data_IF_098678141338
#
_entry.id   IF_098678141338
#
_cell.length_a   1.000
_cell.length_b   1.000
_cell.length_c   1.000
_cell.angle_alpha   90.00
_cell.angle_beta   90.00
_cell.angle_gamma   90.00
#
_symmetry.space_group_name_H-M   'P 1'
#
loop_
_entity.id
_entity.type
_entity.pdbx_description
1 polymer ?
#
# COMPACT_ATOMS: atom_id res chain seq x y z
N UNK A 1 -23.70 22.06 19.32
CA UNK A 1 -22.63 22.44 19.92
C UNK A 1 -21.81 22.04 21.37
N UNK A 2 -22.91 21.57 22.21
CA UNK A 2 -22.77 21.32 23.58
C UNK A 2 -21.98 20.29 23.81
N UNK A 3 -21.40 19.04 22.54
CA UNK A 3 -20.98 18.34 22.88
C UNK A 3 -19.36 18.81 23.32
N UNK A 4 -19.41 19.63 21.83
CA UNK A 4 -17.46 20.18 22.05
C UNK A 4 -17.66 21.02 23.11
N UNK A 5 -18.07 21.69 24.07
CA UNK A 5 -18.21 22.16 25.42
C UNK A 5 -18.15 21.48 26.41
N UNK A 6 -18.70 20.69 26.21
CA UNK A 6 -18.58 19.36 27.21
C UNK A 6 -17.63 18.92 27.31
N UNK A 7 -16.77 18.22 25.93
CA UNK A 7 -15.39 18.28 25.96
C UNK A 7 -14.52 18.86 26.42
N UNK A 8 -14.56 19.92 26.42
CA UNK A 8 -13.87 21.35 26.69
C UNK A 8 -13.43 21.41 28.17
N UNK A 9 -14.99 21.03 29.06
CA UNK A 9 -14.83 20.83 30.30
C UNK A 9 -14.03 19.98 31.11
N UNK A 10 -14.04 18.67 29.99
CA UNK A 10 -13.13 17.27 31.16
C UNK A 10 -11.26 17.48 30.05
N UNK A 11 -11.43 18.77 29.64
CA UNK A 11 -10.08 18.76 29.25
C UNK A 11 -9.98 18.44 27.90
N UNK A 12 -10.04 19.10 26.64
CA UNK A 12 -9.88 18.67 25.50
C UNK A 12 -8.88 18.05 24.67
N UNK A 13 -7.69 18.53 25.39
CA UNK A 13 -6.09 17.81 25.25
C UNK A 13 -5.13 17.19 26.47
N UNK A 14 -6.13 16.34 27.17
CA UNK A 14 -5.59 16.09 28.45
C UNK A 14 -4.75 14.66 27.58
N UNK A 15 -4.28 14.05 28.89
CA UNK A 15 -3.34 13.11 28.97
C UNK A 15 -4.03 11.51 28.25
N UNK A 16 -5.08 11.53 28.62
CA UNK A 16 -5.82 10.81 27.56
C UNK A 16 -6.19 10.86 26.54
N UNK A 17 -5.91 11.85 25.64
CA UNK A 17 -5.87 11.86 24.29
C UNK A 17 -5.09 11.86 23.72
N UNK A 18 -3.90 12.67 24.65
CA UNK A 18 -2.49 12.44 23.72
C UNK A 18 -2.26 11.26 23.84
N UNK A 19 -2.46 10.27 24.90
CA UNK A 19 -1.97 8.63 24.44
C UNK A 19 -2.73 8.36 23.41
N UNK A 20 -3.95 7.86 23.54
CA UNK A 20 -4.65 7.20 22.27
C UNK A 20 -4.91 8.05 20.82
N UNK A 21 -4.27 9.01 20.84
CA UNK A 21 -3.91 9.44 19.29
C UNK A 21 -2.42 9.19 19.23
N UNK A 22 -1.67 9.22 19.87
CA UNK A 22 -0.25 8.94 19.36
C UNK A 22 -0.65 7.36 19.36
N UNK A 23 -1.33 6.29 19.63
CA UNK A 23 -1.34 4.77 19.18
C UNK A 23 -2.32 5.30 17.90
N UNK A 24 -3.23 6.28 17.76
CA UNK A 24 -3.40 6.30 16.48
C UNK A 24 -2.92 6.81 15.39
N UNK A 25 -1.72 7.87 15.39
CA UNK A 25 -0.76 8.47 14.59
C UNK A 25 0.02 6.98 14.27
N UNK A 26 0.17 6.03 15.33
CA UNK A 26 1.35 4.91 14.82
C UNK A 26 0.53 4.35 13.73
N UNK A 27 -0.93 3.95 14.06
CA UNK A 27 -1.81 3.26 12.73
C UNK A 27 -1.51 3.67 11.17
N UNK A 28 -1.24 4.90 11.21
CA UNK A 28 -1.32 6.29 10.15
C UNK A 28 0.06 5.99 9.55
N UNK A 29 1.21 5.53 9.84
CA UNK A 29 2.75 4.52 9.46
C UNK A 29 2.40 3.63 8.66
N UNK A 30 1.13 2.84 8.58
CA UNK A 30 1.46 1.88 8.07
C UNK A 30 0.79 1.99 6.25
N UNK A 31 -0.52 3.11 5.81
CA UNK A 31 -0.82 3.31 4.70
C UNK A 31 0.00 3.30 4.05
N UNK A 32 1.34 3.89 4.17
CA UNK A 32 2.13 4.20 3.23
C UNK A 32 2.80 3.56 2.88
N UNK A 33 3.20 2.49 4.04
CA UNK A 33 4.19 1.74 3.41
C UNK A 33 3.75 0.60 2.48
N UNK A 34 2.33 0.57 2.70
CA UNK A 34 1.68 -0.06 2.17
C UNK A 34 1.65 0.13 0.07
N UNK A 35 1.12 1.13 0.42
CA UNK A 35 0.48 2.22 -1.18
C UNK A 35 2.50 1.99 -1.68
N UNK A 36 3.49 2.79 -1.34
CA UNK A 36 4.47 3.05 -1.98
C UNK A 36 5.39 1.65 -1.96
N UNK A 37 5.11 -0.08 -1.08
CA UNK A 37 5.49 -1.06 -1.52
C UNK A 37 5.66 -1.07 -2.78
N UNK A 38 4.98 -0.99 -3.43
CA UNK A 38 5.10 -1.14 -4.97
C UNK A 38 6.32 -0.86 -5.81
N UNK A 39 6.72 0.62 -5.43
CA UNK A 39 7.92 1.16 -6.08
C UNK A 39 9.01 -0.04 -6.14
N UNK A 40 9.04 -0.83 -4.87
CA UNK A 40 10.35 -1.43 -4.79
C UNK A 40 10.01 -2.84 -5.46
N UNK A 41 8.66 -3.56 -5.19
CA UNK A 41 8.68 -4.66 -5.56
C UNK A 41 7.70 -4.84 -7.01
N UNK A 42 7.53 -3.51 -7.72
CA UNK A 42 7.49 -3.91 -9.03
C UNK A 42 8.88 -3.05 -9.88
N UNK A 43 9.64 -2.64 -9.06
CA UNK A 43 10.50 -2.20 -10.06
C UNK A 43 10.90 -2.83 -11.24
N UNK A 44 12.07 -2.30 -12.11
CA UNK A 44 12.26 -2.85 -13.35
C UNK A 44 14.04 -2.82 -13.57
N UNK A 45 14.32 -3.99 -12.94
CA UNK A 45 15.66 -3.94 -13.01
C UNK A 45 16.46 -3.70 -14.83
N UNK A 46 17.39 -3.18 -14.84
CA UNK A 46 18.02 -3.25 -15.96
C UNK A 46 18.07 -4.73 -16.90
N UNK A 47 17.35 -5.12 -18.05
CA UNK A 47 17.47 -6.33 -18.82
C UNK A 47 17.99 -6.19 -19.98
N UNK A 48 17.88 -7.72 -20.20
CA UNK A 48 18.76 -7.63 -22.08
C UNK A 48 17.97 -8.97 -22.30
N UNK A 49 17.47 -9.62 -23.23
CA UNK A 49 17.31 -10.84 -23.48
C UNK A 49 17.82 -12.08 -23.24
N UNK A 50 17.75 -13.07 -23.26
CA UNK A 50 18.53 -14.34 -22.79
C UNK A 50 19.15 -14.45 -24.12
N UNK A 51 20.22 -14.85 -23.98
CA UNK A 51 21.31 -15.52 -25.17
C UNK A 51 21.13 -16.59 -25.70
N UNK A 52 20.53 -17.23 -26.65
CA UNK A 52 19.67 -18.45 -27.11
C UNK A 52 21.04 -19.56 -27.04
N UNK A 53 22.35 -19.40 -26.95
CA UNK A 53 23.19 -19.96 -27.51
C UNK A 53 23.24 -20.63 -26.19
N UNK A 54 23.12 -20.00 -25.41
CA UNK A 54 23.11 -20.37 -23.60
C UNK A 54 22.99 -21.05 -22.69
N UNK A 55 23.78 -22.29 -22.57
CA UNK A 55 23.70 -23.54 -22.35
C UNK A 55 22.02 -23.43 -20.41
N UNK A 56 22.94 -23.23 -19.92
CA UNK A 56 22.25 -22.33 -18.31
C UNK A 56 22.74 -21.62 -17.52
N UNK A 57 24.17 -20.81 -17.62
CA UNK A 57 24.39 -19.57 -16.58
C UNK A 57 24.67 -18.40 -17.47
N UNK A 58 23.24 -17.64 -17.92
CA UNK A 58 23.38 -16.40 -18.60
C UNK A 58 23.31 -15.49 -17.58
N UNK A 59 24.07 -14.30 -17.38
CA UNK A 59 23.96 -13.79 -16.10
C UNK A 59 24.18 -12.22 -16.48
N UNK A 60 23.88 -11.40 -16.13
CA UNK A 60 24.08 -10.12 -16.53
C UNK A 60 25.32 -9.35 -16.70
N UNK A 61 26.25 -10.41 -16.11
CA UNK A 61 27.41 -9.68 -15.64
C UNK A 61 28.44 -9.81 -17.08
N UNK A 62 29.47 -9.35 -16.74
CA UNK A 62 30.64 -8.91 -18.29
C UNK A 62 30.48 -9.68 -19.45
N UNK A 63 31.16 -10.79 -19.11
CA UNK A 63 31.54 -11.92 -20.32
C UNK A 63 30.19 -12.34 -20.93
N UNK A 64 29.39 -12.55 -20.36
CA UNK A 64 28.16 -13.07 -20.96
C UNK A 64 27.61 -11.73 -21.53
N UNK A 65 27.48 -10.56 -21.48
CA UNK A 65 26.80 -9.74 -21.54
C UNK A 65 27.26 -8.73 -22.68
N UNK A 66 29.04 -9.06 -22.92
CA UNK A 66 29.95 -8.35 -24.13
C UNK A 66 29.43 -9.41 -25.08
N UNK A 67 29.42 -10.78 -25.11
CA UNK A 67 28.93 -11.86 -26.28
C UNK A 67 27.53 -11.18 -26.59
N UNK A 68 26.94 -11.12 -26.41
CA UNK A 68 25.63 -10.81 -26.39
C UNK A 68 25.79 -9.10 -27.12
N UNK A 69 26.35 -8.42 -26.90
CA UNK A 69 26.31 -7.10 -27.01
C UNK A 69 26.78 -7.38 -28.38
N UNK A 70 27.85 -8.19 -29.19
CA UNK A 70 28.43 -7.73 -30.16
C UNK A 70 27.73 -8.89 -31.44
N UNK A 71 27.04 -9.76 -30.89
CA UNK A 71 26.59 -10.88 -31.41
C UNK A 71 25.19 -10.71 -31.53
N UNK A 72 24.03 -10.38 -30.52
CA UNK A 72 22.58 -10.38 -30.70
C UNK A 72 22.04 -9.06 -30.25
N UNK A 73 22.70 -8.01 -29.87
CA UNK A 73 22.01 -6.72 -29.54
C UNK A 73 21.79 -6.11 -30.62
N UNK A 74 20.77 -5.35 -31.17
CA UNK A 74 20.24 -4.96 -32.15
C UNK A 74 21.20 -3.28 -32.11
N UNK A 75 21.55 -3.30 -33.34
CA UNK A 75 22.40 -1.85 -33.71
C UNK A 75 20.87 -0.57 -34.01
N UNK A 76 21.90 0.81 -33.50
CA UNK A 76 20.94 1.88 -33.71
C UNK A 76 20.23 1.77 -34.89
N UNK A 77 20.32 1.60 -35.39
CA UNK A 77 20.04 1.79 -37.15
C UNK A 77 19.22 1.09 -37.57
N UNK A 78 18.88 -0.69 -36.97
CA UNK A 78 18.06 -1.28 -37.07
C UNK A 78 16.77 -1.33 -36.39
N UNK A 79 17.28 -0.88 -34.89
CA UNK A 79 15.82 -0.33 -34.64
C UNK A 79 15.17 0.99 -34.98
N UNK A 80 15.97 1.88 -35.76
CA UNK A 80 15.36 2.66 -36.19
C UNK A 80 14.68 2.66 -37.42
N UNK A 81 14.58 1.28 -38.35
CA UNK A 81 14.04 1.07 -39.56
C UNK A 81 12.83 -0.31 -39.29
N UNK A 82 12.27 0.21 -37.86
CA UNK A 82 11.38 -0.42 -37.19
C UNK A 82 10.08 0.68 -37.24
N UNK A 83 9.14 0.07 -38.44
CA UNK A 83 7.96 1.21 -38.47
C UNK A 83 6.97 1.55 -37.43
N UNK A 84 7.61 0.95 -36.37
CA UNK A 84 7.26 0.70 -34.82
C UNK A 84 7.56 2.12 -33.31
N UNK A 85 6.88 2.84 -32.69
CA UNK A 85 7.70 4.02 -32.47
C UNK A 85 8.05 3.56 -30.78
N UNK A 86 8.75 2.80 -31.39
CA UNK A 86 9.52 2.16 -30.06
C UNK A 86 10.92 3.15 -30.38
N UNK A 87 11.49 3.91 -28.68
CA UNK A 87 12.45 3.97 -28.48
C UNK A 87 13.80 3.00 -28.93
N UNK A 88 14.48 3.70 -29.41
CA UNK A 88 16.02 2.83 -29.65
C UNK A 88 16.68 2.41 -28.42
N UNK A 89 16.48 2.44 -27.66
CA UNK A 89 16.52 1.71 -25.73
C UNK A 89 15.28 0.54 -25.77
N UNK A 90 14.12 0.85 -26.28
CA UNK A 90 13.37 -0.39 -25.80
C UNK A 90 13.76 -1.60 -26.59
N UNK A 91 13.80 -1.25 -27.83
CA UNK A 91 14.03 -2.17 -29.06
C UNK A 91 15.36 -2.88 -28.89
N UNK A 92 16.32 -2.39 -28.41
CA UNK A 92 17.86 -2.93 -27.78
C UNK A 92 17.10 -4.32 -26.61
N UNK A 93 16.46 -3.53 -26.08
CA UNK A 93 15.97 -4.60 -24.16
C UNK A 93 14.99 -5.74 -24.96
N UNK A 94 14.17 -5.66 -26.02
CA UNK A 94 13.43 -5.89 -26.28
C UNK A 94 13.35 -7.57 -27.46
N UNK A 95 14.38 -6.93 -28.04
CA UNK A 95 14.36 -7.85 -29.74
C UNK A 95 16.12 -8.23 -29.64
N UNK A 96 16.24 -8.83 -30.40
CA UNK A 96 17.35 -9.74 -30.42
C UNK A 96 18.03 -9.69 -32.26
N UNK A 97 18.79 -9.39 -32.60
CA UNK A 97 19.60 -9.87 -33.72
C UNK A 97 19.41 -11.15 -34.30
N UNK A 98 19.06 -11.49 -35.31
CA UNK A 98 19.85 -13.08 -36.08
C UNK A 98 20.37 -12.15 -37.23
N UNK A 99 21.57 -12.80 -37.87
CA UNK A 99 21.96 -12.76 -39.11
C UNK A 99 22.40 -14.53 -40.11
N UNK A 100 21.75 -14.00 -41.10
CA UNK A 100 21.54 -15.26 -41.82
C UNK A 100 22.19 -15.17 -43.19
N UNK A 101 23.12 -15.75 -43.27
CA UNK A 101 24.03 -15.87 -44.46
C UNK A 101 23.96 -16.34 -45.70
N UNK A 102 22.55 -15.89 -46.79
CA UNK A 102 22.18 -16.38 -47.90
C UNK A 102 23.48 -15.23 -48.96
N UNK A 103 24.15 -16.25 -49.58
CA UNK A 103 25.10 -16.73 -50.57
C UNK A 103 25.32 -14.99 -51.26
N UNK A 104 25.13 -13.71 -51.05
CA UNK A 104 24.56 -13.03 -51.64
C UNK A 104 24.27 -11.52 -51.19
N UNK A 105 23.76 -11.91 -49.55
CA UNK A 105 23.47 -10.92 -48.75
C UNK A 105 23.01 -11.01 -47.21
N UNK A 106 23.98 -10.86 -46.26
CA UNK A 106 23.24 -10.60 -45.29
C UNK A 106 22.01 -9.88 -45.15
N UNK A 107 20.88 -10.71 -44.79
CA UNK A 107 19.84 -10.44 -44.23
C UNK A 107 19.82 -10.67 -42.83
N UNK A 108 19.52 -9.55 -42.05
CA UNK A 108 19.35 -9.33 -40.34
C UNK A 108 17.47 -9.04 -39.87
N UNK A 109 17.40 -10.03 -38.96
CA UNK A 109 16.01 -10.51 -39.03
C UNK A 109 15.81 -10.21 -37.29
N UNK A 110 14.91 -9.20 -36.85
CA UNK A 110 15.04 -8.69 -35.61
C UNK A 110 13.64 -9.67 -34.74
N UNK A 111 14.07 -10.38 -34.01
CA UNK A 111 12.75 -11.55 -33.16
C UNK A 111 13.21 -10.87 -32.29
N UNK A 112 11.69 -10.48 -31.24
CA UNK A 112 11.11 -10.62 -30.04
C UNK A 112 11.79 -11.63 -29.25
N UNK A 113 12.23 -10.94 -28.05
CA UNK A 113 12.63 -11.79 -27.17
C UNK A 113 11.76 -12.88 -26.05
N UNK A 114 11.80 -14.01 -26.17
CA UNK A 114 10.89 -14.88 -25.71
C UNK A 114 11.51 -15.10 -23.47
N UNK A 115 12.52 -14.72 -23.01
CA UNK A 115 13.20 -14.59 -22.33
C UNK A 115 14.03 -13.30 -21.85
N UNK A 116 14.41 -13.31 -20.72
CA UNK A 116 15.18 -12.48 -20.33
C UNK A 116 15.84 -12.66 -18.78
N UNK A 117 17.17 -11.87 -18.61
CA UNK A 117 18.06 -11.86 -17.72
C UNK A 117 18.27 -10.01 -17.36
N UNK A 118 18.09 -10.27 -16.11
CA UNK A 118 17.83 -8.97 -15.07
C UNK A 118 19.27 -8.78 -14.04
N UNK A 119 19.29 -7.67 -14.47
CA UNK A 119 20.73 -6.95 -13.33
C UNK A 119 20.40 -7.11 -12.03
N UNK A 120 21.07 -7.81 -11.32
CA UNK A 120 20.81 -8.05 -9.29
C UNK A 120 21.73 -7.23 -8.77
N UNK A 121 22.05 -6.20 -8.99
CA UNK A 121 22.96 -5.05 -8.50
C UNK A 121 21.77 -4.65 -7.47
N UNK A 122 21.15 -4.17 -7.78
CA UNK A 122 20.17 -3.67 -6.37
C UNK A 122 19.08 -4.47 -5.85
N UNK A 123 18.38 -5.55 -6.86
CA UNK A 123 17.37 -6.23 -6.45
C UNK A 123 17.59 -7.98 -6.46
N UNK A 124 17.44 -8.63 -5.48
CA UNK A 124 17.35 -10.19 -5.57
C UNK A 124 16.19 -10.65 -6.89
N UNK A 125 14.94 -10.59 -6.34
CA UNK A 125 13.86 -11.06 -7.81
C UNK A 125 12.65 -9.46 -7.03
N UNK A 126 12.40 -9.51 -8.47
CA UNK A 126 11.05 -8.53 -8.89
C UNK A 126 10.06 -9.20 -9.04
N UNK A 127 8.75 -8.25 -8.56
CA UNK A 127 7.20 -8.83 -9.22
C UNK A 127 7.56 -8.80 -11.53
N UNK A 128 8.29 -8.18 -11.65
CA UNK A 128 8.65 -8.01 -12.89
C UNK A 128 8.99 -8.37 -13.29
N UNK A 129 10.19 -9.20 -12.90
CA UNK A 129 11.03 -10.34 -13.04
C UNK A 129 10.29 -11.13 -13.46
N UNK A 130 9.91 -11.75 -12.30
CA UNK A 130 9.25 -13.42 -12.22
C UNK A 130 7.78 -13.19 -13.15
N UNK A 131 7.44 -12.64 -13.35
CA UNK A 131 6.59 -12.62 -14.16
C UNK A 131 7.04 -12.21 -16.14
N UNK A 132 8.16 -11.85 -16.48
CA UNK A 132 8.14 -11.06 -17.11
C UNK A 132 7.51 -9.66 -17.92
N UNK A 133 7.13 -9.16 -16.91
CA UNK A 133 6.44 -7.73 -17.49
C UNK A 133 7.47 -6.70 -18.45
N UNK A 134 8.15 -6.91 -18.77
CA UNK A 134 9.05 -6.33 -19.63
C UNK A 134 8.23 -6.30 -21.23
N UNK A 135 8.61 -5.31 -22.10
CA UNK A 135 7.95 -5.22 -23.52
C UNK A 135 6.83 -5.65 -24.07
N UNK A 136 6.25 -6.59 -24.49
CA UNK A 136 4.76 -7.29 -24.38
C UNK A 136 4.27 -7.01 -23.54
N UNK A 137 4.78 -6.92 -22.08
CA UNK A 137 4.04 -7.20 -20.68
C UNK A 137 3.86 -5.91 -20.18
N UNK A 138 4.45 -5.14 -20.59
CA UNK A 138 4.36 -3.33 -19.86
C UNK A 138 3.10 -2.98 -19.29
N UNK A 139 1.72 -3.21 -20.14
CA UNK A 139 0.45 -2.85 -19.64
C UNK A 139 -0.09 -3.44 -18.31
N UNK A 140 0.77 -4.98 -17.92
CA UNK A 140 0.26 -5.52 -16.82
C UNK A 140 0.40 -4.75 -15.51
N UNK A 141 1.90 -4.44 -15.77
CA UNK A 141 2.59 -3.73 -15.09
C UNK A 141 1.43 -2.17 -14.74
N UNK A 142 1.06 -1.39 -15.53
CA UNK A 142 0.20 0.33 -15.27
C UNK A 142 -1.23 -0.81 -14.59
N UNK A 143 -1.57 -1.77 -15.09
CA UNK A 143 -3.19 -2.36 -14.85
C UNK A 143 -3.16 -2.51 -13.20
N UNK A 144 -1.64 -2.97 -12.44
CA UNK A 144 -1.78 -3.73 -11.43
C UNK A 144 -1.91 -2.03 -10.29
N UNK A 145 -1.09 -1.14 -10.79
CA UNK A 145 -1.24 0.36 -10.17
C UNK A 145 -3.03 0.69 -10.07
N UNK A 146 -2.94 0.87 -10.98
CA UNK A 146 -5.05 1.36 -11.26
C UNK A 146 -5.97 0.62 -11.03
N UNK A 147 -5.86 -1.05 -10.57
CA UNK A 147 -6.62 -1.61 -10.11
C UNK A 147 -6.34 -1.43 -8.40
N UNK A 148 -5.17 -1.02 -7.81
CA UNK A 148 -4.84 -0.40 -6.63
C UNK A 148 -5.78 0.67 -5.87
N UNK A 149 -5.25 1.73 -7.06
CA UNK A 149 -6.07 3.05 -6.90
C UNK A 149 -7.41 3.04 -7.03
N UNK A 150 -8.36 1.78 -7.95
CA UNK A 150 -9.31 1.69 -8.10
C UNK A 150 -10.32 1.61 -6.50
N UNK A 151 -9.31 0.27 -6.26
CA UNK A 151 -9.52 -0.21 -4.55
C UNK A 151 -9.11 0.53 -3.67
N UNK A 152 -8.12 1.50 -3.73
CA UNK A 152 -8.20 2.81 -2.66
C UNK A 152 -9.59 3.88 -2.92
N UNK A 153 -9.83 4.30 -3.92
CA UNK A 153 -11.15 4.64 -4.23
C UNK A 153 -12.91 4.08 -3.76
N UNK A 154 -12.61 2.95 -3.92
CA UNK A 154 -13.76 2.20 -3.50
C UNK A 154 -13.30 1.78 -2.10
N UNK A 155 -12.83 1.46 -1.51
CA UNK A 155 -12.19 1.84 0.47
C UNK A 155 -12.90 2.62 0.77
N UNK A 156 -12.47 3.95 0.06
CA UNK A 156 -12.89 5.41 0.66
C UNK A 156 -14.24 5.22 1.10
N UNK A 157 -15.06 5.20 -0.23
CA UNK A 157 -16.35 5.41 -0.05
C UNK A 157 -17.17 4.17 0.77
N UNK A 158 -16.84 2.71 0.54
CA UNK A 158 -17.07 1.37 1.53
C UNK A 158 -16.92 1.68 2.92
N UNK A 159 -15.80 1.57 3.22
CA UNK A 159 -15.31 2.04 4.74
C UNK A 159 -15.40 3.32 5.23
N UNK A 160 -15.65 3.86 4.60
CA UNK A 160 -16.15 4.81 4.92
C UNK A 160 -17.68 5.16 6.15
N UNK A 161 -18.89 4.85 4.64
CA UNK A 161 -20.40 4.32 5.13
C UNK A 161 -19.99 3.46 6.31
N UNK A 162 -19.33 2.37 6.15
CA UNK A 162 -19.09 1.05 7.37
C UNK A 162 -19.12 1.84 8.54
N UNK A 163 -17.72 2.71 8.14
CA UNK A 163 -17.49 3.18 9.98
C UNK A 163 -18.58 3.96 10.43
N UNK A 164 -19.30 4.48 9.47
CA UNK A 164 -20.13 5.36 9.92
C UNK A 164 -21.71 4.42 10.28
N UNK A 165 -21.39 3.58 10.04
CA UNK A 165 -22.93 2.78 10.44
C UNK A 165 -22.37 1.86 11.83
N UNK A 166 -21.12 1.15 11.78
CA UNK A 166 -20.58 0.00 12.69
C UNK A 166 -19.85 0.96 13.54
N UNK A 167 -19.87 2.21 13.62
CA UNK A 167 -18.47 2.39 14.36
C UNK A 167 -17.44 3.03 13.91
N UNK A 168 -16.19 3.33 14.34
CA UNK A 168 -14.86 3.65 13.82
C UNK A 168 -14.00 2.58 14.30
N UNK A 169 -13.60 1.78 15.19
CA UNK A 169 -12.94 1.32 16.06
C UNK A 169 -13.38 -0.22 15.22
N UNK A 170 -14.46 -1.24 15.63
CA UNK A 170 -14.46 -2.29 14.74
C UNK A 170 -14.23 -2.53 13.34
N UNK A 171 -14.27 -1.35 12.54
CA UNK A 171 -14.68 -1.13 11.08
C UNK A 171 -12.94 -0.98 10.78
N UNK A 172 -11.78 -0.23 11.65
CA UNK A 172 -10.35 0.11 11.29
C UNK A 172 -9.75 -1.48 11.87
N UNK A 173 -10.31 -2.26 12.68
CA UNK A 173 -9.89 -3.22 13.39
C UNK A 173 -9.94 -4.74 12.05
N UNK A 174 -11.30 -4.28 11.18
CA UNK A 174 -11.74 -5.38 10.44
C UNK A 174 -10.74 -5.24 9.33
N UNK A 175 -10.40 -3.73 9.23
CA UNK A 175 -9.24 -3.00 8.09
C UNK A 175 -8.13 -3.92 8.33
N UNK A 176 -7.45 -3.52 9.41
CA UNK A 176 -6.36 -4.07 9.64
C UNK A 176 -5.73 -5.73 9.51
N UNK A 177 -6.69 -6.46 9.83
CA UNK A 177 -7.27 -8.27 9.45
C UNK A 177 -7.26 -8.26 8.14
N UNK A 178 -8.13 -7.17 7.10
CA UNK A 178 -7.85 -7.54 5.45
C UNK A 178 -6.83 -7.37 5.26
N UNK A 179 -5.89 -6.18 5.78
CA UNK A 179 -4.81 -5.41 5.44
C UNK A 179 -3.45 -6.39 5.12
N UNK A 180 -3.71 -7.20 6.65
CA UNK A 180 -2.48 -8.29 6.77
C UNK A 180 -2.82 -9.63 5.85
N UNK A 181 -4.00 -9.97 5.53
CA UNK A 181 -4.19 -11.08 4.98
C UNK A 181 -4.38 -11.14 3.54
N UNK A 182 -4.93 -9.74 2.90
CA UNK A 182 -4.38 -9.63 1.71
C UNK A 182 -2.93 -9.33 1.39
N UNK A 183 -2.36 -8.65 2.41
CA UNK A 183 -0.99 -8.47 1.93
C UNK A 183 0.25 -9.82 1.76
N UNK A 184 -0.49 -10.76 3.21
CA UNK A 184 0.49 -12.13 2.64
C UNK A 184 -0.30 -12.64 1.61
N UNK A 185 -1.62 -12.89 1.57
CA UNK A 185 -1.80 -13.41 -0.16
C UNK A 185 -1.08 -12.66 -1.37
N UNK A 186 -1.10 -11.16 -1.28
CA UNK A 186 0.04 -10.62 -2.45
C UNK A 186 1.33 -11.10 -2.51
N UNK A 187 2.22 -11.57 -1.16
CA UNK A 187 3.39 -12.52 -1.15
C UNK A 187 3.40 -13.61 -1.61
N UNK A 188 2.78 -14.58 -1.34
CA UNK A 188 2.89 -15.71 -0.97
C UNK A 188 1.79 -16.38 -1.52
N UNK A 189 0.53 -16.01 -2.14
CA UNK A 189 -0.65 -16.24 -3.19
C UNK A 189 -0.06 -16.94 -4.36
N UNK A 190 0.47 -15.41 -5.17
CA UNK A 190 1.15 -15.92 -6.55
C UNK A 190 1.78 -17.35 -6.78
N UNK A 191 1.84 -18.12 -7.29
CA UNK A 191 2.70 -19.01 -7.24
C UNK A 191 3.09 -19.52 -8.39
N UNK A 192 4.90 -20.24 -8.77
CA UNK A 192 4.84 -20.28 -10.26
C UNK A 192 4.44 -21.62 -11.04
N UNK A 193 4.02 -22.57 -10.04
CA UNK A 193 3.17 -23.68 -10.23
C UNK A 193 1.63 -23.49 -11.05
N UNK A 194 1.10 -22.08 -10.51
CA UNK A 194 -0.05 -21.74 -11.62
C UNK A 194 -0.15 -21.18 -12.73
N UNK A 195 1.14 -21.18 -13.30
CA UNK A 195 0.99 -19.79 -15.01
C UNK A 195 0.54 -18.76 -14.62
N UNK A 196 0.56 -17.82 -15.37
CA UNK A 196 0.85 -16.88 -15.54
C UNK A 196 -0.23 -16.21 -14.71
N UNK A 197 -1.82 -16.03 -16.03
CA UNK A 197 -2.99 -15.84 -15.68
C UNK A 197 -3.68 -15.95 -14.31
N UNK A 198 -3.33 -17.03 -13.52
CA UNK A 198 -4.23 -17.48 -12.12
C UNK A 198 -3.45 -16.81 -11.24
N UNK A 199 -1.75 -16.73 -11.39
CA UNK A 199 -1.08 -15.88 -10.32
C UNK A 199 -1.47 -14.69 -10.41
N UNK A 200 -1.49 -13.99 -11.50
CA UNK A 200 -1.54 -12.64 -11.68
C UNK A 200 -3.07 -11.92 -10.90
N UNK A 201 -4.22 -12.92 -11.63
CA UNK A 201 -5.64 -12.52 -10.92
C UNK A 201 -5.51 -12.56 -9.32
N UNK A 202 -5.27 -13.73 -8.63
CA UNK A 202 -4.75 -13.60 -7.42
C UNK A 202 -4.32 -12.03 -6.71
N UNK A 203 -2.75 -12.14 -7.56
CA UNK A 203 -2.34 -10.80 -7.09
C UNK A 203 -3.13 -10.02 -7.44
N UNK A 204 -3.63 -9.23 -8.39
CA UNK A 204 -3.87 -7.90 -8.54
C UNK A 204 -5.72 -7.82 -7.26
N UNK A 205 -6.29 -8.97 -7.18
CA UNK A 205 -7.78 -9.14 -6.13
C UNK A 205 -7.10 -9.04 -4.29
N UNK A 206 -5.91 -9.62 -4.40
CA UNK A 206 -5.50 -9.16 -2.99
C UNK A 206 -4.99 -7.43 -3.14
N UNK A 207 -4.14 -7.33 -4.20
CA UNK A 207 -3.99 -5.95 -4.44
C UNK A 207 -5.30 -5.00 -3.91
N UNK A 208 -6.03 -5.16 -4.48
CA UNK A 208 -7.28 -4.04 -4.14
C UNK A 208 -7.92 -4.56 -3.01
N UNK A 209 -7.86 -5.35 -2.63
CA UNK A 209 -8.47 -5.52 -1.17
C UNK A 209 -7.39 -5.22 -0.04
N UNK A 210 -6.37 -4.97 -0.27
CA UNK A 210 -5.33 -4.21 0.11
C UNK A 210 -5.22 -2.67 0.02
N UNK A 211 -5.38 -2.27 -1.14
CA UNK A 211 -6.04 -1.07 -1.34
C UNK A 211 -7.04 -0.65 -0.40
N UNK A 212 -8.11 -1.03 -0.53
CA UNK A 212 -9.37 -1.41 0.17
C UNK A 212 -9.22 -1.34 1.86
N UNK A 213 -9.16 -1.89 2.62
CA UNK A 213 -8.61 -1.82 3.54
C UNK A 213 -7.18 -0.85 4.34
N UNK A 214 -6.33 -0.52 3.65
CA UNK A 214 -5.44 0.71 3.73
C UNK A 214 -6.29 1.83 4.12
N UNK A 215 -7.27 2.25 2.79
CA UNK A 215 -7.75 3.44 2.84
C UNK A 215 -9.00 3.27 4.07
N UNK A 216 -9.36 2.44 4.29
CA UNK A 216 -10.61 1.85 5.45
C UNK A 216 -9.65 2.23 6.68
N UNK A 217 -8.10 2.01 7.18
CA UNK A 217 -7.29 2.63 8.29
C UNK A 217 -7.64 4.11 8.16
N UNK A 218 -6.86 4.45 7.12
CA UNK A 218 -7.00 6.04 6.85
C UNK A 218 -8.08 6.53 7.32
N UNK A 219 -9.13 6.52 7.13
CA UNK A 219 -10.42 7.52 7.22
C UNK A 219 -10.93 7.15 8.31
N UNK A 220 -10.84 5.82 9.26
CA UNK A 220 -11.20 5.65 10.18
C UNK A 220 -10.14 6.10 11.11
N UNK A 221 -9.21 6.05 11.13
CA UNK A 221 -8.44 6.56 12.00
C UNK A 221 -8.17 8.05 12.50
N UNK A 222 -8.28 9.05 10.93
CA UNK A 222 -8.44 10.01 11.01
C UNK A 222 -9.78 10.48 11.54
N UNK A 223 -10.76 10.17 11.53
CA UNK A 223 -12.29 10.13 11.89
C UNK A 223 -11.93 10.41 13.64
N UNK A 224 -11.64 9.21 14.37
CA UNK A 224 -11.50 8.61 15.08
C UNK A 224 -10.62 9.87 15.99
N UNK A 225 -9.46 9.99 15.92
CA UNK A 225 -8.81 11.26 15.96
C UNK A 225 -9.03 12.41 16.01
N UNK A 226 -10.12 12.86 15.52
CA UNK A 226 -10.60 13.78 15.18
C UNK A 226 -11.64 14.16 16.18
N UNK A 227 -11.99 12.88 16.24
CA UNK A 227 -13.46 13.22 17.14
C UNK A 227 -13.27 13.27 18.75
N UNK A 228 -11.85 12.61 19.10
CA UNK A 228 -11.51 12.33 20.41
C UNK A 228 -10.81 13.37 20.93
N UNK A 229 -10.33 14.17 20.01
CA UNK A 229 -9.45 15.62 20.19
C UNK A 229 -10.70 16.74 20.31
N UNK A 230 -10.25 18.01 21.41
CA UNK A 230 -11.09 19.01 21.23
C UNK A 230 -10.79 19.63 19.74
N UNK A 231 -11.76 20.86 19.92
CA UNK A 231 -11.83 21.70 18.59
C UNK A 231 -10.67 22.50 18.49
N UNK A 232 -10.33 22.39 19.65
CA UNK A 232 -9.03 23.34 20.56
C UNK A 232 -7.61 23.32 19.50
N UNK A 233 -7.41 22.04 19.36
CA UNK A 233 -6.32 20.71 18.95
C UNK A 233 -6.46 19.76 17.60
N UNK A 234 -7.69 20.37 16.84
CA UNK A 234 -8.03 19.87 15.98
C UNK A 234 -7.38 20.07 14.48
N UNK A 235 -6.78 21.31 13.67
CA UNK A 235 -5.46 21.36 13.03
C UNK A 235 -4.56 20.73 13.31
N UNK A 236 -3.85 20.84 14.60
CA UNK A 236 -2.31 20.28 14.94
C UNK A 236 -2.97 18.63 14.80
N UNK A 237 -3.76 17.68 14.95
CA UNK A 237 -4.08 16.62 14.94
C UNK A 237 -3.66 16.41 13.16
N UNK A 238 -4.64 17.61 12.70
CA UNK A 238 -4.34 17.42 11.24
C UNK A 238 -3.03 17.25 10.14
N UNK A 239 -2.31 17.96 11.37
CA UNK A 239 -1.08 18.22 11.18
C UNK A 239 -0.10 16.83 11.52
N UNK A 240 0.15 15.95 12.62
CA UNK A 240 1.17 15.50 13.21
C UNK A 240 0.44 14.63 13.07
N UNK A 241 -0.46 14.18 12.17
CA UNK A 241 -0.72 12.52 11.81
C UNK A 241 0.52 12.56 9.95
N UNK A 242 -0.02 13.78 9.45
CA UNK A 242 0.85 13.69 8.20
C UNK A 242 2.41 13.05 8.36
N UNK A 243 2.87 14.04 9.76
CA UNK A 243 4.02 13.45 9.81
C UNK A 243 4.34 11.69 10.11
N UNK A 244 3.97 11.17 10.48
CA UNK A 244 3.62 9.68 10.86
C UNK A 244 3.44 9.12 9.60
N UNK A 245 2.98 9.84 8.90
CA UNK A 245 2.19 9.17 6.89
C UNK A 245 3.57 9.45 6.87
N UNK A 246 4.93 10.54 6.95
CA UNK A 246 5.87 10.75 6.32
C UNK A 246 6.92 9.87 7.02
N UNK A 247 7.02 9.56 8.33
CA UNK A 247 7.87 8.30 8.90
C UNK A 247 7.63 6.91 8.38
N UNK A 248 6.27 6.54 7.95
CA UNK A 248 5.62 5.26 7.61
C UNK A 248 6.81 5.03 5.80
N UNK A 249 6.56 5.86 5.10
CA UNK A 249 7.38 6.13 4.04
C UNK A 249 8.96 6.24 4.14
N UNK A 250 9.52 6.38 5.31
CA UNK A 250 10.97 6.19 5.96
C UNK A 250 11.40 4.81 6.39
N UNK A 251 10.11 4.10 7.15
CA UNK A 251 10.37 2.50 7.41
C UNK A 251 10.24 2.32 5.87
N UNK A 252 9.05 1.63 5.19
CA UNK A 252 9.66 1.39 4.00
C UNK A 252 10.60 1.31 3.19
N UNK A 253 11.27 2.50 3.46
CA UNK A 253 13.11 2.47 2.79
C UNK A 253 13.86 1.75 3.29
N UNK A 254 13.93 1.91 4.97
CA UNK A 254 14.66 0.59 5.45
C UNK A 254 14.23 -0.76 5.43
N UNK A 255 13.16 -0.98 5.20
CA UNK A 255 12.48 -2.32 4.89
C UNK A 255 12.84 -2.89 3.37
N UNK A 256 12.86 -2.08 2.29
CA UNK A 256 13.56 -2.38 1.31
C UNK A 256 14.84 -2.46 0.99
N UNK A 257 15.69 -1.72 1.50
CA UNK A 257 17.32 -1.53 1.69
C UNK A 257 17.65 -3.24 1.85
N UNK A 258 17.01 -3.36 3.23
CA UNK A 258 17.39 -4.76 3.42
C UNK A 258 17.02 -5.99 2.91
N UNK A 259 15.81 -6.19 2.83
CA UNK A 259 15.00 -7.08 2.32
C UNK A 259 14.60 -6.94 0.57
N UNK A 260 15.59 -7.45 -0.32
CA UNK A 260 16.07 -7.41 -1.95
C UNK A 260 15.12 -8.40 -2.60
N UNK A 261 13.61 -9.09 -2.04
CA UNK A 261 13.33 -10.58 -2.56
C UNK A 261 12.11 -9.69 -1.83
N UNK A 262 11.10 -9.70 -3.24
CA UNK A 262 9.91 -8.76 -3.19
C UNK A 262 9.13 -9.43 -2.11
N UNK A 263 9.14 -10.58 -2.30
CA UNK A 263 7.94 -11.73 -1.78
C UNK A 263 8.62 -11.68 -0.27
N UNK A 264 9.40 -11.47 0.12
CA UNK A 264 9.95 -11.50 1.70
C UNK A 264 9.43 -10.03 2.33
N UNK A 265 9.72 -8.97 0.89
CA UNK A 265 9.90 -7.85 1.73
C UNK A 265 7.84 -7.47 1.80
N UNK A 266 7.07 -7.97 0.64
CA UNK A 266 5.28 -8.09 0.77
C UNK A 266 4.99 -8.71 2.26
N UNK A 267 5.53 -9.39 2.52
CA UNK A 267 5.09 -10.82 3.87
C UNK A 267 6.24 -10.07 4.66
N UNK A 268 7.02 -9.24 4.88
CA UNK A 268 7.49 -8.97 6.00
C UNK A 268 7.25 -7.52 6.67
N UNK A 269 6.57 -6.56 5.43
CA UNK A 269 5.92 -5.55 5.54
C UNK A 269 4.41 -6.18 6.11
N UNK A 270 3.87 -7.08 5.81
CA UNK A 270 2.51 -7.74 6.15
C UNK A 270 2.60 -8.63 8.17
N UNK A 271 3.48 -8.89 8.00
CA UNK A 271 4.09 -9.06 9.03
C UNK A 271 3.66 -8.26 10.45
N UNK A 272 4.32 -6.96 9.82
CA UNK A 272 4.36 -5.68 10.83
C UNK A 272 3.18 -4.99 11.02
N UNK A 273 2.12 -5.31 10.47
CA UNK A 273 0.50 -5.03 10.25
C UNK A 273 0.07 -5.94 11.23
N UNK A 274 0.52 -6.79 11.81
CA UNK A 274 -0.40 -7.58 12.84
C UNK A 274 -0.80 -7.33 13.86
N UNK A 275 0.15 -6.83 14.72
CA UNK A 275 0.20 -6.38 15.82
C UNK A 275 -0.86 -5.44 16.32
N UNK A 276 -1.00 -4.69 14.98
CA UNK A 276 -2.05 -3.56 15.23
C UNK A 276 -3.33 -3.94 15.04
N UNK A 277 -3.74 -5.26 15.00
CA UNK A 277 -4.67 -5.50 14.92
C UNK A 277 -5.63 -5.62 16.38
N UNK A 278 -4.44 -5.77 17.34
CA UNK A 278 -4.77 -5.95 18.88
C UNK A 278 -5.43 -4.21 19.24
N UNK A 279 -4.89 -3.42 18.48
CA UNK A 279 -5.38 -1.88 18.91
C UNK A 279 -7.02 -2.15 19.16
N UNK A 280 -7.58 -2.60 18.98
CA UNK A 280 -9.02 -2.96 19.06
C UNK A 280 -9.44 -3.15 20.45
N UNK A 281 -8.30 -3.40 21.36
CA UNK A 281 -8.52 -3.36 22.99
C UNK A 281 -8.14 -2.20 23.55
N UNK A 282 -7.07 -1.30 22.71
CA UNK A 282 -6.65 0.18 22.97
C UNK A 282 -7.21 1.20 22.88
N UNK A 283 -8.09 1.29 21.78
CA UNK A 283 -8.53 2.40 21.45
C UNK A 283 -9.89 2.29 21.70
N UNK A 284 -10.69 3.65 22.54
CA UNK A 284 -11.89 3.60 22.84
C UNK A 284 -12.57 3.47 21.06
N UNK A 285 -13.98 3.47 21.24
CA UNK A 285 -14.72 3.96 20.36
C UNK A 285 -15.14 5.45 20.29
N UNK A 286 -15.64 6.30 19.24
CA UNK A 286 -15.74 7.58 19.46
C UNK A 286 -17.41 7.98 20.30
N UNK A 287 -16.57 8.85 21.12
CA UNK A 287 -18.22 8.88 22.13
C UNK A 287 -19.16 9.81 21.23
N UNK A 288 -18.63 10.70 20.27
CA UNK A 288 -19.23 11.35 19.39
C UNK A 288 -20.22 10.55 18.71
N UNK A 289 -19.68 8.94 18.01
CA UNK A 289 -20.40 8.17 17.00
C UNK A 289 -21.48 7.62 18.23
N UNK A 290 -20.75 7.21 19.14
CA UNK A 290 -21.78 6.43 20.21
C UNK A 290 -22.84 7.16 20.64
N UNK A 291 -22.94 8.83 20.84
CA UNK A 291 -23.96 9.83 21.38
C UNK A 291 -24.80 9.64 19.87
N UNK A 292 -24.40 9.75 18.46
CA UNK A 292 -25.54 9.43 17.49
C UNK A 292 -26.13 8.46 17.32
N UNK A 293 -25.38 7.54 17.00
CA UNK A 293 -25.86 6.12 17.39
C UNK A 293 -27.32 5.48 18.45
N UNK A 294 -27.47 7.14 19.72
CA UNK A 294 -28.15 6.73 20.61
C UNK A 294 -27.86 5.49 21.12
N UNK A 295 -26.44 5.36 21.63
CA UNK A 295 -25.60 4.33 22.50
C UNK A 295 -24.89 5.24 23.78
N UNK A 296 -25.98 5.80 24.38
CA UNK A 296 -25.69 6.91 25.70
C UNK A 296 -24.59 6.50 26.63
N UNK A 297 -25.04 5.26 27.26
CA UNK A 297 -24.29 4.86 28.09
C UNK A 297 -22.90 4.21 27.90
N UNK A 298 -22.71 3.68 26.72
CA UNK A 298 -21.13 3.54 26.48
C UNK A 298 -20.14 4.77 26.22
N UNK A 299 -20.76 5.98 25.61
CA UNK A 299 -20.61 6.78 25.45
C UNK A 299 -20.28 7.48 26.51
N UNK A 300 -20.75 7.65 27.75
CA UNK A 300 -21.16 8.36 29.16
C UNK A 300 -19.62 7.58 29.85
N UNK A 301 -19.72 6.11 30.23
CA UNK A 301 -18.34 5.52 30.03
C UNK A 301 -17.04 5.87 29.84
N UNK A 302 -16.69 6.17 28.22
CA UNK A 302 -15.79 6.79 28.07
C UNK A 302 -15.16 7.89 28.60
N UNK A 303 -16.42 9.10 28.34
CA UNK A 303 -16.34 10.05 28.69
C UNK A 303 -15.82 10.57 30.08
N UNK A 304 -16.63 9.61 31.25
CA UNK A 304 -16.03 9.13 32.11
C UNK A 304 -14.88 9.04 32.77
N UNK A 305 -14.16 7.95 31.75
CA UNK A 305 -12.67 7.59 31.38
C UNK A 305 -11.99 8.56 31.23
N UNK A 306 -12.46 9.39 30.25
CA UNK A 306 -11.76 10.77 29.93
C UNK A 306 -11.49 11.61 30.99
N UNK A 307 -12.16 12.28 31.46
CA UNK A 307 -12.95 13.19 33.15
C UNK A 307 -11.74 12.27 33.78
N UNK A 308 -12.11 11.13 34.44
CA UNK A 308 -10.72 10.91 35.19
C UNK A 308 -9.87 10.85 35.66
N UNK A 309 -9.10 10.40 34.11
CA UNK A 309 -7.65 10.15 33.45
C UNK A 309 -7.06 11.46 33.57
N UNK A 310 -8.04 12.82 33.13
CA UNK A 310 -7.75 13.93 32.80
C UNK A 310 -7.77 14.90 34.44
N UNK A 311 -8.21 14.25 35.19
CA UNK A 311 -7.95 14.65 36.63
C UNK A 311 -9.27 15.70 37.13
N UNK A 312 -10.31 16.10 35.89
CA UNK A 312 -11.42 16.91 35.88
C UNK A 312 -13.00 15.91 36.22
N UNK A 313 -13.71 17.45 37.14
CA UNK A 313 -14.90 16.45 37.45
C UNK A 313 -15.99 16.54 36.19
N UNK A 314 -16.97 15.39 36.47
CA UNK A 314 -17.43 14.61 35.20
C UNK A 314 -19.02 15.43 35.81
N UNK A 315 -19.44 16.76 35.27
CA UNK A 315 -20.73 17.12 35.41
C UNK A 315 -21.80 16.29 34.77
N UNK A 316 -22.39 16.02 35.43
CA UNK A 316 -24.30 15.00 35.17
C UNK A 316 -24.82 15.73 34.27
N UNK A 317 -25.60 17.23 34.52
CA UNK A 317 -25.89 18.15 34.05
C UNK A 317 -25.84 18.49 32.79
N UNK A 318 -24.77 18.57 32.58
CA UNK A 318 -24.56 19.06 30.90
C UNK A 318 -24.06 17.59 30.14
N UNK A 319 -23.96 16.74 30.88
CA UNK A 319 -24.09 15.73 29.70
C UNK A 319 -25.23 15.11 29.37
N UNK A 320 -25.89 15.54 30.32
CA UNK A 320 -27.77 15.07 30.29
C UNK A 320 -28.36 16.38 29.26
N UNK A 321 -27.79 17.48 28.87
CA UNK A 321 -28.11 18.26 28.02
C UNK A 321 -27.66 18.19 26.60
N UNK A 322 -26.66 17.06 26.69
CA UNK A 322 -25.78 16.19 25.13
C UNK A 322 -27.06 15.13 24.97
N UNK A 323 -27.29 14.41 25.87
CA UNK A 323 -28.21 13.68 25.37
C UNK A 323 -29.75 14.34 24.57
N UNK A 324 -30.05 15.32 25.60
CA UNK A 324 -31.33 15.98 25.01
C UNK A 324 -31.18 16.44 23.76
N UNK A 325 -30.27 17.32 23.17
CA UNK A 325 -29.90 18.39 22.05
C UNK A 325 -29.90 16.84 20.88
N UNK A 326 -29.46 15.69 21.33
CA UNK A 326 -29.45 14.68 20.22
C UNK A 326 -30.86 13.88 19.54
N UNK A 327 -31.58 13.51 20.95
CA UNK A 327 -32.84 13.01 20.79
C UNK A 327 -33.74 14.17 20.18
N UNK A 328 -33.89 15.70 20.04
CA UNK A 328 -34.23 16.47 19.44
C UNK A 328 -34.17 16.72 18.33
N UNK A 329 -32.58 16.39 17.76
CA UNK A 329 -32.38 16.11 16.46
C UNK A 329 -32.82 14.53 15.68
N UNK A 330 -32.69 13.91 16.23
CA UNK A 330 -32.98 12.59 15.30
C UNK A 330 -34.75 12.32 15.69
#
# INVERSE_FOLDING_TARGET
>A
MKFDTFLATINDWGRFQKVKYTFICLTYMLPPIMVYTYTFTGAVPNHRCKNPDSIDRDTYNNESNILYNSMYKPTKEQCTGLNTILSVSDCQRCYIQSKSNNQNSVDVQLHKCQSFVYDKKYYKTTLTEDWSMVCDRIDFRSAVQMIFFAGYMVGSIVFGVLADKYGRRPIMSFSFILMSVSGFVCAFGPQPTFGFWPSYIIFVVARFLLACSTRGISVSGFVLGSELVGPSKRLLTGIVIEYFFAFGQFFLVLFAYNIRTWRFLTGAISLFTVPFIFFYFILPESPRWLISDGQFDKAEAILRGIAKTNKRPFDQDAYEQVKEEQKVVS
#
